data_IF_833599837470
#
_entry.id   IF_833599837470
#
_cell.length_a   1.000
_cell.length_b   1.000
_cell.length_c   1.000
_cell.angle_alpha   90.00
_cell.angle_beta   90.00
_cell.angle_gamma   90.00
#
_symmetry.space_group_name_H-M   'P 1'
#
loop_
_entity.id
_entity.type
_entity.pdbx_description
1 polymer ?
#
# COMPACT_ATOMS: atom_id res chain seq x y z
N UNK A 1 13.52 21.57 -1.10
CA UNK A 1 12.74 19.97 -0.93
C UNK A 1 11.85 20.13 -2.46
N UNK A 2 12.28 19.77 -3.42
CA UNK A 2 11.26 19.75 -5.14
C UNK A 2 10.49 18.87 -5.16
N UNK A 3 9.30 18.43 -4.66
CA UNK A 3 8.18 17.44 -5.11
C UNK A 3 7.51 17.59 -6.19
N UNK A 4 8.57 17.30 -7.21
CA UNK A 4 7.91 17.07 -8.61
C UNK A 4 7.19 15.72 -8.60
N UNK A 5 6.25 15.80 -9.35
CA UNK A 5 4.97 14.83 -9.52
C UNK A 5 4.50 13.39 -8.41
N UNK A 6 3.66 14.31 -7.76
CA UNK A 6 2.92 12.88 -7.24
C UNK A 6 1.71 12.33 -8.34
N UNK A 7 2.03 11.85 -9.27
CA UNK A 7 0.98 10.58 -9.84
C UNK A 7 -0.12 10.97 -9.12
N UNK A 8 -1.01 10.78 -9.59
CA UNK A 8 -2.39 11.21 -9.23
C UNK A 8 -2.97 9.26 -8.18
N UNK A 9 -2.55 9.28 -7.34
CA UNK A 9 -2.64 7.87 -6.83
C UNK A 9 -3.90 8.17 -6.22
N UNK A 10 -4.50 6.69 -6.32
CA UNK A 10 -6.03 6.30 -6.11
C UNK A 10 -6.45 6.96 -4.85
N UNK A 11 -7.78 7.27 -4.86
CA UNK A 11 -8.62 8.02 -3.83
C UNK A 11 -8.37 7.49 -2.44
N UNK A 12 -7.99 8.29 -1.61
CA UNK A 12 -7.90 7.59 0.10
C UNK A 12 -6.61 7.20 0.07
N UNK A 13 -5.42 6.74 -1.08
CA UNK A 13 -4.31 6.74 -0.74
C UNK A 13 -3.63 7.31 -0.23
N UNK A 14 -3.95 7.63 1.25
CA UNK A 14 -2.99 8.93 1.97
C UNK A 14 -1.89 8.38 2.34
N UNK A 15 -1.83 7.09 3.12
CA UNK A 15 -0.30 6.39 4.24
C UNK A 15 0.12 5.25 3.47
N UNK A 16 -1.01 4.62 2.99
CA UNK A 16 -0.03 2.39 2.37
C UNK A 16 0.90 3.10 1.07
N UNK A 17 0.94 4.35 0.20
CA UNK A 17 2.06 4.54 -0.60
C UNK A 17 3.57 4.52 0.16
N UNK A 18 3.90 4.94 1.40
CA UNK A 18 5.21 5.20 1.94
C UNK A 18 5.57 3.60 2.07
N UNK A 19 4.90 2.43 2.20
CA UNK A 19 4.90 0.95 2.24
C UNK A 19 5.15 0.67 0.62
N UNK A 20 3.81 0.49 -0.08
CA UNK A 20 4.13 0.07 -1.53
C UNK A 20 4.59 0.98 -2.61
N UNK A 21 5.22 2.30 -2.55
CA UNK A 21 5.78 3.06 -3.91
C UNK A 21 7.24 3.02 -3.53
N UNK A 22 7.81 3.25 -4.94
CA UNK A 22 9.68 2.65 -4.82
C UNK A 22 9.97 1.64 -4.66
N UNK A 23 11.53 1.85 -5.13
CA UNK A 23 12.33 0.58 -5.85
C UNK A 23 12.75 -0.12 -4.27
N UNK A 24 12.61 1.23 -3.21
CA UNK A 24 13.30 0.76 -1.71
C UNK A 24 12.10 -0.36 -1.33
N UNK A 25 10.99 0.21 -1.56
CA UNK A 25 10.07 -1.08 -1.02
C UNK A 25 9.80 -2.05 -1.54
N UNK A 26 10.59 -2.72 -3.15
CA UNK A 26 10.53 -4.17 -3.56
C UNK A 26 10.31 -5.10 -2.97
N UNK A 27 10.99 -5.56 -1.53
CA UNK A 27 10.56 -6.83 -0.80
C UNK A 27 9.11 -6.24 0.06
N UNK A 28 9.09 -5.21 0.43
CA UNK A 28 7.42 -4.99 1.18
C UNK A 28 6.45 -5.69 -0.27
N UNK A 29 6.82 -5.04 -1.42
CA UNK A 29 5.62 -5.89 -2.81
C UNK A 29 5.94 -7.27 -2.70
N UNK A 30 6.56 -7.98 -2.35
CA UNK A 30 7.14 -9.65 -2.59
C UNK A 30 6.35 -10.16 -1.63
N UNK A 31 6.19 -9.58 -0.14
CA UNK A 31 5.53 -10.14 0.49
C UNK A 31 4.23 -9.68 0.40
N UNK A 32 3.87 -8.66 -0.07
CA UNK A 32 2.37 -8.50 -0.33
C UNK A 32 1.59 -9.84 -1.17
N UNK A 33 2.22 -9.45 -2.33
CA UNK A 33 2.43 -10.48 -3.12
C UNK A 33 2.11 -11.90 -3.25
N UNK A 34 2.71 -12.74 -2.26
CA UNK A 34 3.30 -13.93 -1.31
C UNK A 34 2.14 -13.87 -0.97
N UNK A 35 0.88 -12.96 -0.17
CA UNK A 35 -0.48 -13.17 0.56
C UNK A 35 -1.19 -13.27 -0.44
N UNK A 36 -1.24 -12.59 -1.79
CA UNK A 36 -2.01 -12.96 -2.89
C UNK A 36 -2.56 -11.66 -3.44
N UNK A 37 -1.99 -10.47 -2.86
CA UNK A 37 -2.46 -9.41 -3.30
C UNK A 37 -1.44 -9.22 -4.60
N UNK A 38 -2.66 -8.63 -5.55
CA UNK A 38 -2.01 -8.24 -7.14
C UNK A 38 -1.50 -6.56 -6.81
N UNK A 39 -0.95 -6.21 -8.14
CA UNK A 39 -0.10 -5.12 -8.11
C UNK A 39 -1.70 -3.85 -8.06
N UNK A 40 -2.79 -4.00 -8.61
CA UNK A 40 -3.57 -3.53 -8.25
C UNK A 40 -4.29 -3.29 -6.77
N UNK A 41 -4.74 -4.24 -6.51
CA UNK A 41 -5.11 -4.33 -5.21
C UNK A 41 -3.45 -3.63 -4.32
N UNK A 42 -2.62 -3.64 -4.36
CA UNK A 42 -1.31 -2.82 -4.24
C UNK A 42 -1.69 -0.91 -4.42
N UNK A 43 -2.30 -1.08 -5.37
CA UNK A 43 -2.32 0.48 -6.02
C UNK A 43 -3.80 0.67 -5.17
N UNK A 44 -4.22 0.02 -4.49
CA UNK A 44 -5.67 0.10 -3.50
C UNK A 44 -5.34 1.31 -2.54
N UNK A 45 -6.17 2.38 -1.62
CA UNK A 45 -5.98 2.00 -0.66
C UNK A 45 -5.54 1.21 0.54
N UNK A 46 -4.83 1.24 1.66
CA UNK A 46 -5.15 -0.32 2.50
C UNK A 46 -6.49 0.27 3.76
N UNK A 47 -6.65 -0.87 4.32
CA UNK A 47 -8.08 -0.40 5.47
C UNK A 47 -7.35 -1.94 6.47
N UNK A 48 -7.03 -1.27 7.76
CA UNK A 48 -7.06 -1.78 8.50
C UNK A 48 -7.88 -2.38 9.18
N UNK A 49 -8.72 -3.47 9.53
CA UNK A 49 -9.93 -4.48 10.58
C UNK A 49 -9.51 -4.72 11.70
N UNK A 50 -9.30 -4.06 12.69
CA UNK A 50 -8.88 -4.23 14.03
C UNK A 50 -10.51 -4.89 14.72
N UNK A 51 -11.00 -6.00 14.69
CA UNK A 51 -11.58 -6.99 15.58
C UNK A 51 -11.49 -7.22 16.95
N UNK A 52 -12.37 -6.90 17.85
CA UNK A 52 -12.11 -7.27 19.15
C UNK A 52 -13.16 -8.70 19.98
N UNK A 53 -13.05 -9.45 18.65
CA UNK A 53 -13.61 -10.95 19.27
C UNK A 53 -13.17 -11.40 20.29
N UNK A 54 -14.17 -11.96 21.31
CA UNK A 54 -13.18 -12.72 22.53
C UNK A 54 -14.01 -14.18 22.29
N UNK A 55 -13.65 -15.20 22.87
CA UNK A 55 -14.13 -16.20 23.10
C UNK A 55 -15.36 -16.51 24.22
#
# INVERSE_FOLDING_TARGET
MNKKSKAKRQIGKWRSWETTEGVIRAPHRSMMRAMGLNDDDINAPFIGVASTHNE
#
